data_IF_892886368565
#
_entry.id   IF_892886368565
#
_cell.length_a   1.000
_cell.length_b   1.000
_cell.length_c   1.000
_cell.angle_alpha   90.00
_cell.angle_beta   90.00
_cell.angle_gamma   90.00
#
_symmetry.space_group_name_H-M   'P 1'
#
loop_
_entity.id
_entity.type
_entity.pdbx_description
1 polymer ?
#
# COMPACT_ATOMS: atom_id res chain seq x y z
N UNK A 1 35.65 -0.05 -70.26
CA UNK A 1 34.55 0.55 -68.56
C UNK A 1 34.39 -0.57 -67.63
N UNK A 2 35.36 -0.73 -67.03
CA UNK A 2 34.94 -1.57 -65.67
C UNK A 2 34.13 -1.61 -64.72
N UNK A 3 33.27 -2.18 -64.68
CA UNK A 3 32.17 -1.83 -63.39
C UNK A 3 32.77 -1.80 -61.95
N UNK A 4 32.27 -0.91 -61.46
CA UNK A 4 33.11 -0.69 -59.89
C UNK A 4 32.08 -1.43 -59.24
N UNK A 5 32.96 -2.70 -58.18
CA UNK A 5 32.60 -3.30 -57.76
C UNK A 5 31.90 -2.97 -56.16
N UNK A 6 30.49 -2.64 -56.00
CA UNK A 6 30.02 -1.88 -55.00
C UNK A 6 29.75 -2.55 -53.62
N UNK A 7 30.22 -4.02 -53.87
CA UNK A 7 29.93 -4.94 -52.45
C UNK A 7 31.68 -4.89 -51.97
N UNK A 8 32.51 -4.56 -52.51
CA UNK A 8 33.92 -4.45 -51.77
C UNK A 8 33.77 -2.84 -51.12
N UNK A 9 33.15 -1.72 -51.74
CA UNK A 9 32.91 -0.42 -50.94
C UNK A 9 31.82 -0.39 -49.76
N UNK A 10 31.48 -1.31 -49.99
CA UNK A 10 30.20 -1.77 -49.02
C UNK A 10 30.69 -2.20 -47.66
N UNK A 11 31.35 -3.43 -47.98
CA UNK A 11 31.76 -4.29 -46.76
C UNK A 11 33.44 -3.29 -46.31
N UNK A 12 34.18 -2.60 -46.94
CA UNK A 12 35.00 -1.83 -46.83
C UNK A 12 34.53 -0.81 -45.68
N UNK A 13 33.37 0.17 -45.89
CA UNK A 13 32.83 0.80 -44.95
C UNK A 13 31.88 0.26 -44.07
N UNK A 14 31.15 -0.66 -43.66
CA UNK A 14 30.67 -1.49 -42.93
C UNK A 14 31.91 -1.05 -41.98
N UNK A 15 33.28 -2.51 -42.59
CA UNK A 15 34.48 -2.77 -41.55
C UNK A 15 34.96 -1.30 -40.85
N UNK A 16 34.96 -0.13 -41.60
CA UNK A 16 35.28 1.16 -41.27
C UNK A 16 34.39 1.75 -40.25
N UNK A 17 33.44 1.72 -40.19
CA UNK A 17 32.33 2.23 -39.34
C UNK A 17 32.45 1.17 -37.89
N UNK A 18 32.65 -0.25 -38.12
CA UNK A 18 32.53 -1.25 -37.27
C UNK A 18 33.70 -0.62 -36.27
N UNK A 19 35.15 -0.56 -37.00
CA UNK A 19 36.75 -0.09 -36.52
C UNK A 19 36.09 1.63 -36.07
N UNK A 20 35.25 2.12 -36.00
CA UNK A 20 35.49 3.35 -35.82
C UNK A 20 34.21 3.85 -34.50
N UNK A 21 33.94 2.51 -34.29
CA UNK A 21 32.66 2.26 -33.29
C UNK A 21 33.22 1.74 -32.16
N UNK A 22 34.27 0.58 -32.66
CA UNK A 22 34.58 0.09 -31.38
C UNK A 22 36.35 0.88 -30.76
N UNK A 23 36.75 1.97 -31.91
CA UNK A 23 37.70 3.10 -31.11
C UNK A 23 37.10 4.20 -30.08
N UNK A 24 35.53 4.10 -30.26
CA UNK A 24 35.44 5.28 -29.29
C UNK A 24 34.50 5.17 -28.34
N UNK A 25 34.69 3.69 -27.85
CA UNK A 25 34.30 3.17 -26.80
C UNK A 25 35.24 3.27 -25.67
N UNK A 26 35.07 4.48 -24.74
CA UNK A 26 35.44 4.47 -23.61
C UNK A 26 34.75 3.48 -22.60
N UNK A 27 35.73 3.32 -21.88
CA UNK A 27 35.21 2.31 -20.59
C UNK A 27 34.14 3.36 -19.95
N UNK A 28 33.03 3.28 -19.71
CA UNK A 28 32.08 3.22 -18.79
C UNK A 28 32.82 3.22 -17.87
N UNK A 29 32.79 4.19 -16.81
CA UNK A 29 33.28 4.08 -15.25
C UNK A 29 31.54 4.19 -14.99
N UNK A 30 30.90 2.51 -14.97
CA UNK A 30 30.28 2.92 -13.61
C UNK A 30 30.35 3.04 -12.61
N UNK A 31 30.84 4.15 -11.85
CA UNK A 31 30.40 4.47 -10.51
C UNK A 31 29.59 3.69 -9.43
N UNK A 32 30.00 3.43 -8.99
CA UNK A 32 29.25 2.31 -8.03
C UNK A 32 28.45 3.48 -7.43
N UNK A 33 26.78 3.11 -7.15
CA UNK A 33 25.90 3.90 -6.64
C UNK A 33 26.03 3.34 -5.62
N UNK A 34 26.05 4.00 -4.40
CA UNK A 34 26.38 3.54 -3.13
C UNK A 34 24.72 3.43 -2.52
N UNK A 35 24.75 2.31 -1.63
CA UNK A 35 23.24 1.48 -0.94
C UNK A 35 23.68 0.96 0.24
N UNK A 36 22.42 1.36 0.91
CA UNK A 36 22.90 1.67 2.43
C UNK A 36 21.93 0.45 3.01
N UNK A 37 22.34 -0.91 4.00
CA UNK A 37 21.58 -1.89 4.61
C UNK A 37 21.12 -1.22 5.53
N UNK A 38 20.05 -2.21 6.18
CA UNK A 38 19.62 -1.78 7.63
C UNK A 38 19.36 -3.14 8.24
N UNK A 39 19.79 -3.87 8.79
CA UNK A 39 19.48 -5.66 9.30
C UNK A 39 18.95 -5.13 10.77
N UNK A 40 17.84 -5.29 10.71
CA UNK A 40 16.75 -5.24 11.88
C UNK A 40 16.88 -6.60 12.57
N UNK A 41 17.57 -7.32 13.96
CA UNK A 41 17.58 -8.40 14.44
C UNK A 41 16.04 -7.93 15.76
N UNK A 42 14.99 -8.23 15.43
CA UNK A 42 14.38 -8.74 16.52
C UNK A 42 14.07 -9.63 17.44
N UNK A 43 14.20 -9.64 18.80
CA UNK A 43 13.86 -10.46 19.93
C UNK A 43 13.15 -10.07 21.23
N UNK A 44 12.91 -11.00 21.98
CA UNK A 44 12.00 -10.31 23.03
C UNK A 44 12.37 -9.20 24.47
N UNK A 45 13.69 -8.83 24.28
CA UNK A 45 14.53 -8.14 24.97
C UNK A 45 14.69 -6.63 24.30
N UNK A 46 14.53 -6.94 22.91
CA UNK A 46 15.00 -5.72 22.29
C UNK A 46 15.18 -6.22 20.77
N UNK A 47 15.47 -4.79 19.89
CA UNK A 47 16.12 -4.55 18.66
C UNK A 47 17.55 -4.09 18.37
N UNK A 48 18.20 -5.13 17.39
CA UNK A 48 19.30 -4.94 17.24
C UNK A 48 19.83 -4.73 15.73
N UNK A 49 20.01 -3.56 15.72
CA UNK A 49 20.14 -3.03 14.28
C UNK A 49 21.33 -2.97 13.98
N UNK A 50 22.03 -3.45 12.82
CA UNK A 50 23.06 -3.24 11.86
C UNK A 50 22.82 -1.91 10.78
N UNK A 51 23.63 -1.51 10.80
CA UNK A 51 23.66 -0.24 9.52
C UNK A 51 25.06 -0.49 8.78
N UNK A 52 25.12 -0.39 7.50
CA UNK A 52 26.22 -0.44 6.52
C UNK A 52 26.06 0.65 5.70
N UNK A 53 26.79 1.84 5.81
CA UNK A 53 27.01 2.82 4.69
C UNK A 53 28.25 3.26 4.30
N UNK A 54 28.04 3.21 2.73
CA UNK A 54 29.33 3.25 1.67
C UNK A 54 30.06 4.32 2.77
N UNK A 55 31.99 4.24 2.60
CA UNK A 55 32.22 5.71 2.97
C UNK A 55 31.86 6.93 2.13
N UNK A 56 31.98 6.24 0.80
CA UNK A 56 31.76 7.55 -0.17
C UNK A 56 30.54 8.29 0.30
N UNK A 57 29.46 7.90 1.25
CA UNK A 57 28.12 9.02 1.35
C UNK A 57 28.22 9.28 2.48
N UNK A 58 28.89 8.60 2.93
CA UNK A 58 29.07 9.15 4.83
C UNK A 58 30.60 10.31 4.95
N UNK A 59 31.27 10.19 3.83
CA UNK A 59 32.48 10.90 3.61
C UNK A 59 32.28 12.37 2.68
N UNK A 60 31.26 12.55 1.59
CA UNK A 60 30.43 13.13 1.35
C UNK A 60 29.41 14.14 2.13
N UNK A 61 28.68 13.58 3.13
CA UNK A 61 28.07 14.34 3.78
C UNK A 61 28.69 14.68 5.44
N UNK A 62 29.51 14.22 5.78
CA UNK A 62 30.98 14.75 6.37
C UNK A 62 31.77 15.22 6.52
N UNK A 63 32.07 15.78 5.15
CA UNK A 63 33.12 16.79 4.49
C UNK A 63 34.42 16.36 4.59
N UNK A 64 34.26 14.93 4.64
CA UNK A 64 35.73 14.15 4.49
C UNK A 64 36.78 13.88 3.31
N UNK A 65 37.56 14.38 3.21
CA UNK A 65 38.75 14.18 2.08
C UNK A 65 39.80 13.48 2.20
N UNK A 66 40.57 12.84 1.45
CA UNK A 66 39.88 11.77 0.70
C UNK A 66 38.42 10.83 1.00
N UNK A 67 37.82 10.30 0.77
CA UNK A 67 36.75 9.13 1.86
C UNK A 67 37.44 8.45 2.36
N UNK A 68 38.30 7.82 1.64
CA UNK A 68 39.29 6.15 2.02
C UNK A 68 39.77 6.75 3.77
N UNK A 69 39.61 7.92 4.03
CA UNK A 69 40.25 7.96 5.22
C UNK A 69 39.27 7.61 6.68
N UNK A 70 37.95 7.48 5.75
CA UNK A 70 37.18 6.77 7.25
C UNK A 70 37.35 5.24 6.71
N UNK A 71 38.33 4.81 6.58
CA UNK A 71 38.87 3.38 6.65
C UNK A 71 39.61 3.31 7.30
N UNK A 72 40.59 4.86 8.39
CA UNK A 72 41.55 4.54 9.47
C UNK A 72 40.62 4.62 10.54
N UNK A 73 41.10 3.87 11.73
CA UNK A 73 40.18 3.65 13.03
C UNK A 73 40.60 5.61 13.23
N UNK A 74 41.58 5.59 13.43
CA UNK A 74 41.51 6.95 13.88
C UNK A 74 40.55 7.94 13.50
N UNK A 75 41.02 8.07 12.21
CA UNK A 75 39.77 8.89 11.65
C UNK A 75 38.28 8.56 12.49
N UNK A 76 37.82 7.52 12.20
CA UNK A 76 36.73 6.80 12.36
C UNK A 76 36.06 7.21 14.07
N UNK A 77 37.34 7.18 15.18
CA UNK A 77 37.32 7.31 16.39
C UNK A 77 36.89 9.06 16.75
N UNK A 78 37.72 9.58 15.87
CA UNK A 78 37.33 11.19 15.79
C UNK A 78 35.97 11.47 15.71
N UNK A 79 35.95 11.08 14.74
CA UNK A 79 34.68 11.34 13.70
C UNK A 79 32.97 10.48 14.08
N UNK A 80 33.69 9.64 15.01
CA UNK A 80 32.05 8.78 16.22
C UNK A 80 31.16 10.08 16.16
N UNK A 81 31.41 10.62 16.72
CA UNK A 81 29.78 11.56 17.59
C UNK A 81 29.60 12.31 16.14
N UNK A 82 30.14 12.56 15.20
CA UNK A 82 29.60 13.44 13.92
C UNK A 82 28.24 12.48 13.18
N UNK A 83 29.41 11.00 12.84
CA UNK A 83 28.59 10.21 12.10
C UNK A 83 27.27 9.49 13.16
N UNK A 84 26.80 9.93 14.10
CA UNK A 84 25.63 9.41 15.37
C UNK A 84 24.96 11.06 14.89
N UNK A 85 25.56 12.29 14.80
CA UNK A 85 24.74 13.18 14.65
C UNK A 85 24.20 13.11 13.24
N UNK A 86 24.73 12.69 12.66
CA UNK A 86 24.36 12.81 11.47
C UNK A 86 23.19 11.83 10.82
N UNK A 87 23.47 10.23 11.36
CA UNK A 87 22.50 9.59 11.26
C UNK A 87 21.39 9.66 12.00
N UNK A 88 21.33 9.59 12.99
CA UNK A 88 20.15 9.57 14.42
C UNK A 88 18.95 11.01 13.44
N UNK A 89 18.75 11.89 13.46
CA UNK A 89 17.72 12.01 12.46
C UNK A 89 17.65 11.66 11.40
N UNK A 90 18.41 11.06 10.65
CA UNK A 90 17.79 10.35 9.45
C UNK A 90 17.02 8.65 9.53
N UNK A 91 17.21 8.07 10.49
CA UNK A 91 17.28 6.77 10.71
C UNK A 91 15.91 6.66 12.20
N UNK A 92 14.55 6.90 12.32
CA UNK A 92 13.97 6.66 13.34
C UNK A 92 13.10 5.03 12.88
N UNK A 93 13.25 4.68 14.33
CA UNK A 93 12.76 3.34 15.10
C UNK A 93 11.88 3.56 15.93
N UNK A 94 10.51 3.13 15.87
CA UNK A 94 8.87 3.40 16.71
C UNK A 94 9.02 1.73 17.08
N UNK A 95 8.07 1.79 18.10
CA UNK A 95 8.20 0.85 18.61
C UNK A 95 6.24 0.64 19.13
N UNK A 96 5.50 0.52 18.77
CA UNK A 96 3.67 0.07 18.52
C UNK A 96 3.47 2.12 18.60
N UNK A 97 4.14 2.97 17.72
CA UNK A 97 3.96 4.25 17.79
C UNK A 97 5.01 4.86 18.68
N UNK A 98 5.74 4.27 19.81
CA UNK A 98 6.22 5.00 20.54
C UNK A 98 7.51 5.32 20.06
N UNK A 99 8.40 6.51 19.68
CA UNK A 99 9.72 6.84 18.93
C UNK A 99 10.38 6.10 19.84
N UNK A 100 11.83 5.03 19.59
CA UNK A 100 12.80 4.67 20.45
C UNK A 100 13.84 5.34 20.56
N UNK A 101 14.45 5.31 21.55
CA UNK A 101 16.00 5.80 21.76
C UNK A 101 17.51 4.47 21.45
N UNK A 102 18.42 4.95 20.20
CA UNK A 102 19.53 3.91 20.49
C UNK A 102 20.24 4.05 20.97
N UNK A 103 20.95 2.95 22.02
CA UNK A 103 22.49 2.79 22.14
C UNK A 103 23.19 2.74 20.94
N UNK A 104 23.85 3.58 20.73
CA UNK A 104 25.33 3.50 19.77
C UNK A 104 26.26 2.61 20.19
N UNK A 105 26.58 2.16 19.43
CA UNK A 105 28.19 0.93 19.41
C UNK A 105 29.46 1.58 18.67
N UNK A 106 30.17 1.23 19.03
CA UNK A 106 31.41 1.87 18.28
C UNK A 106 31.69 1.68 16.48
N UNK A 107 31.56 2.26 15.76
CA UNK A 107 31.81 1.93 14.33
C UNK A 107 32.64 0.75 14.15
N UNK A 108 32.79 0.10 13.14
CA UNK A 108 33.70 -1.54 12.69
C UNK A 108 33.93 -0.40 11.03
N UNK A 109 35.29 -1.06 10.67
CA UNK A 109 35.36 -0.62 9.55
C UNK A 109 35.35 -2.19 8.80
N UNK A 110 34.68 -1.52 7.61
CA UNK A 110 34.77 -2.92 6.63
C UNK A 110 35.14 -2.61 5.33
N UNK A 111 36.43 -3.10 5.63
CA UNK A 111 38.07 -2.15 3.86
C UNK A 111 37.60 -2.78 2.89
N UNK A 112 36.77 -4.37 3.02
CA UNK A 112 36.78 -4.65 1.37
C UNK A 112 35.88 -4.48 0.88
N UNK A 113 34.82 -3.76 1.72
CA UNK A 113 33.53 -3.59 1.00
C UNK A 113 33.35 -2.22 1.30
N UNK A 114 34.22 -1.46 1.01
CA UNK A 114 34.74 0.37 1.37
C UNK A 114 33.55 1.05 2.48
N UNK A 115 32.92 0.27 3.27
CA UNK A 115 31.59 0.35 4.79
C UNK A 115 31.88 1.10 5.93
N UNK A 116 31.16 1.30 6.57
CA UNK A 116 31.60 1.49 7.93
C UNK A 116 30.12 0.60 8.10
N UNK A 117 29.99 0.07 8.93
CA UNK A 117 29.08 -1.24 9.84
C UNK A 117 28.82 -0.22 11.72
N UNK A 118 27.89 0.07 11.87
CA UNK A 118 27.24 0.78 12.99
C UNK A 118 26.26 -0.23 13.25
N UNK A 119 26.18 -0.24 14.62
CA UNK A 119 25.69 -1.40 15.04
C UNK A 119 24.52 -0.50 16.41
N UNK A 120 23.07 -0.65 16.71
CA UNK A 120 22.75 0.34 17.27
C UNK A 120 21.97 -0.99 18.16
N UNK A 121 21.66 -0.40 19.48
CA UNK A 121 20.97 -1.72 20.10
C UNK A 121 19.27 -0.95 20.71
N UNK A 122 18.29 -1.25 20.48
CA UNK A 122 16.84 -0.59 21.04
C UNK A 122 16.50 -1.55 21.89
N UNK A 123 16.12 -1.01 23.55
CA UNK A 123 15.39 -1.41 24.37
C UNK A 123 13.89 -1.51 24.12
N UNK A 124 13.47 -2.84 24.87
CA UNK A 124 11.91 -2.92 24.71
C UNK A 124 11.36 -3.46 26.17
N UNK A 125 10.67 -2.54 26.44
CA UNK A 125 10.30 -2.88 28.18
C UNK A 125 9.20 -4.32 27.75
N UNK A 126 8.43 -4.69 26.75
CA UNK A 126 7.67 -5.63 25.91
C UNK A 126 7.84 -5.77 25.04
N UNK A 127 7.75 -6.94 24.66
CA UNK A 127 7.47 -7.48 22.92
C UNK A 127 6.96 -6.62 21.89
N UNK A 128 7.13 -5.86 20.84
CA UNK A 128 6.52 -4.82 20.42
C UNK A 128 5.58 -5.56 19.21
N UNK A 129 4.44 -5.18 19.01
CA UNK A 129 2.68 -5.56 18.37
C UNK A 129 3.65 -5.09 16.43
N UNK A 130 4.23 -4.09 16.61
CA UNK A 130 4.61 -3.11 15.42
C UNK A 130 5.81 -2.35 15.79
N UNK A 131 6.89 -2.70 13.93
CA UNK A 131 7.46 -2.18 14.31
C UNK A 131 7.81 -1.58 13.06
N UNK A 132 8.43 0.19 13.51
CA UNK A 132 7.82 1.45 12.01
C UNK A 132 9.35 1.85 12.20
N UNK A 133 9.79 1.71 10.73
CA UNK A 133 11.36 2.27 10.57
C UNK A 133 11.05 3.49 9.40
N UNK A 134 11.95 4.64 9.78
CA UNK A 134 11.75 5.63 8.75
C UNK A 134 12.93 6.54 8.88
N UNK A 135 13.42 6.19 7.35
CA UNK A 135 14.87 5.88 6.83
C UNK A 135 15.17 6.85 5.69
N UNK A 136 15.83 7.67 5.99
CA UNK A 136 16.43 8.94 4.77
C UNK A 136 17.86 9.08 4.85
N UNK A 137 18.77 7.86 4.45
CA UNK A 137 19.75 8.15 5.05
C UNK A 137 20.83 9.01 3.79
N UNK A 138 20.65 9.28 2.69
CA UNK A 138 21.91 9.74 1.80
C UNK A 138 21.18 10.52 1.02
N UNK A 139 19.72 11.86 1.10
CA UNK A 139 19.20 12.49 0.48
C UNK A 139 19.79 13.00 -0.61
N UNK A 140 21.29 13.27 -0.77
CA UNK A 140 21.95 14.01 -1.37
C UNK A 140 21.85 13.37 -2.88
N UNK A 141 22.00 11.93 -3.10
CA UNK A 141 22.01 11.27 -4.13
C UNK A 141 20.10 10.49 -4.52
N UNK A 142 19.44 11.11 -5.44
CA UNK A 142 18.17 10.74 -5.42
C UNK A 142 18.11 9.79 -6.07
N UNK A 143 19.20 8.74 -6.37
CA UNK A 143 19.15 7.43 -6.42
C UNK A 143 20.11 6.76 -5.30
N UNK A 144 19.71 7.11 -4.26
CA UNK A 144 20.58 6.50 -3.01
C UNK A 144 19.09 5.51 -2.67
N UNK A 145 19.27 4.17 -2.52
CA UNK A 145 18.04 3.01 -2.22
C UNK A 145 18.69 2.62 -0.56
N UNK A 146 17.53 2.47 0.46
CA UNK A 146 18.19 1.89 1.57
C UNK A 146 17.24 0.75 1.48
N UNK A 147 18.37 -0.90 1.69
CA UNK A 147 17.62 -1.78 2.14
C UNK A 147 17.42 -2.35 3.22
N UNK A 148 15.98 -2.55 3.56
CA UNK A 148 15.97 -2.98 4.77
C UNK A 148 15.61 -4.14 5.01
N UNK A 149 16.51 -5.46 5.69
CA UNK A 149 15.80 -6.89 6.11
C UNK A 149 15.83 -6.51 7.14
N UNK A 150 14.42 -7.39 7.68
CA UNK A 150 14.27 -7.43 9.32
C UNK A 150 14.31 -9.62 9.82
N UNK A 151 15.11 -9.56 10.35
CA UNK A 151 15.41 -11.29 11.27
C UNK A 151 14.31 -10.89 12.45
N UNK A 152 13.39 -11.98 12.25
CA UNK A 152 12.51 -12.30 13.86
C UNK A 152 13.01 -13.94 14.15
N UNK A 153 13.78 -13.79 15.26
CA UNK A 153 14.29 -15.57 15.80
C UNK A 153 14.86 -15.31 14.78
N UNK A 154 16.12 -14.84 14.50
CA UNK A 154 17.21 -15.36 13.50
C UNK A 154 16.78 -15.64 11.75
N UNK A 155 15.40 -15.48 11.70
CA UNK A 155 14.82 -16.03 10.44
C UNK A 155 14.56 -14.72 9.54
N UNK A 156 15.15 -14.33 8.10
CA UNK A 156 14.70 -13.43 7.39
C UNK A 156 13.69 -13.46 7.19
N UNK A 157 12.67 -12.53 7.44
CA UNK A 157 10.75 -12.17 7.41
C UNK A 157 10.72 -11.59 6.45
N UNK A 158 10.97 -10.03 6.53
CA UNK A 158 10.95 -8.75 5.44
C UNK A 158 12.21 -8.60 4.57
N UNK A 159 12.06 -8.17 3.26
CA UNK A 159 13.11 -7.37 2.74
C UNK A 159 12.52 -6.30 2.25
N UNK A 160 12.81 -5.41 2.20
CA UNK A 160 12.27 -4.12 1.81
C UNK A 160 13.02 -3.05 1.54
N UNK A 161 12.86 -1.86 0.29
CA UNK A 161 13.66 -0.75 -0.04
C UNK A 161 13.13 0.54 0.43
N UNK A 162 13.95 0.92 1.06
CA UNK A 162 13.37 2.34 1.52
C UNK A 162 13.71 3.62 0.06
N UNK A 163 13.47 4.54 -0.20
CA UNK A 163 13.85 5.21 -1.44
C UNK A 163 13.48 6.63 -1.03
N UNK A 164 13.87 7.94 -1.97
CA UNK A 164 13.03 9.18 -1.57
C UNK A 164 11.30 9.05 -1.83
N UNK A 165 10.87 7.93 -2.14
CA UNK A 165 9.00 7.93 -2.36
C UNK A 165 8.99 7.21 -1.34
N UNK A 166 9.42 6.32 -0.90
CA UNK A 166 8.93 4.99 0.79
C UNK A 166 10.04 5.27 1.75
N UNK A 167 9.84 6.25 2.31
CA UNK A 167 10.58 6.61 3.54
C UNK A 167 10.27 6.01 4.58
N UNK A 168 9.20 5.05 4.54
CA UNK A 168 9.12 4.56 5.83
C UNK A 168 8.68 3.18 5.48
N UNK A 169 8.84 1.75 6.53
CA UNK A 169 8.35 0.37 5.93
C UNK A 169 7.83 -0.02 7.48
N UNK A 170 6.48 -0.20 8.03
CA UNK A 170 5.59 -0.91 9.13
C UNK A 170 5.92 -2.17 8.85
N UNK A 171 6.69 -2.92 9.78
CA UNK A 171 6.43 -3.95 10.58
C UNK A 171 5.76 -4.91 11.03
N UNK A 172 5.04 -5.75 11.26
CA UNK A 172 4.13 -6.23 12.57
C UNK A 172 4.39 -8.15 12.37
N UNK A 173 4.96 -7.95 14.03
CA UNK A 173 5.68 -9.19 14.75
C UNK A 173 4.46 -10.61 14.01
N UNK A 174 4.82 -11.57 14.08
CA UNK A 174 4.12 -12.72 14.25
C UNK A 174 3.64 -13.22 15.28
N UNK A 175 3.77 -12.56 16.28
CA UNK A 175 2.89 -12.95 17.32
C UNK A 175 1.82 -12.53 17.87
N UNK A 176 0.85 -12.21 19.19
CA UNK A 176 -0.21 -11.89 19.51
C UNK A 176 -0.34 -10.53 19.66
N UNK A 177 0.52 -9.96 20.00
CA UNK A 177 0.55 -8.65 19.90
C UNK A 177 0.63 -7.92 18.46
N UNK A 178 1.52 -8.43 17.51
CA UNK A 178 1.34 -8.27 16.08
C UNK A 178 -0.12 -8.36 15.24
N UNK A 179 -0.46 -9.36 15.97
CA UNK A 179 -1.86 -9.54 15.02
C UNK A 179 -3.21 -8.60 15.42
N UNK A 180 -2.89 -8.19 17.30
CA UNK A 180 -3.56 -7.33 18.00
C UNK A 180 -3.13 -5.91 16.85
N UNK A 181 -1.99 -5.51 17.19
CA UNK A 181 -1.44 -4.20 16.23
C UNK A 181 -2.06 -4.16 14.62
N UNK A 182 -2.46 -5.36 14.18
CA UNK A 182 -2.29 -5.39 12.48
C UNK A 182 -4.01 -4.79 12.98
N UNK A 183 -5.00 -5.64 13.63
CA UNK A 183 -6.28 -5.37 13.82
C UNK A 183 -6.81 -4.00 14.64
N UNK A 184 -5.99 -3.50 15.12
CA UNK A 184 -6.08 -1.90 15.50
C UNK A 184 -5.47 -1.13 14.50
N UNK A 185 -4.73 -1.32 13.21
CA UNK A 185 -4.79 -0.59 12.40
C UNK A 185 -5.76 -0.78 11.04
N UNK A 186 -6.01 -1.83 10.81
CA UNK A 186 -6.45 -2.05 9.41
C UNK A 186 -8.48 -2.32 9.98
N UNK A 187 -9.21 -2.42 11.11
CA UNK A 187 -10.15 -1.67 11.62
C UNK A 187 -10.59 -0.95 10.46
N UNK A 188 -10.11 0.34 11.96
CA UNK A 188 -10.30 1.47 11.53
C UNK A 188 -10.49 2.20 9.96
N UNK A 189 -9.44 1.62 9.30
CA UNK A 189 -9.48 1.62 7.88
C UNK A 189 -10.11 0.88 7.12
N UNK A 190 -10.86 -0.07 7.33
CA UNK A 190 -12.03 -0.46 6.31
C UNK A 190 -13.32 0.23 6.65
N UNK A 191 -13.19 1.00 8.21
CA UNK A 191 -14.94 1.60 8.55
C UNK A 191 -14.80 3.04 7.54
N UNK A 192 -13.16 3.64 7.50
CA UNK A 192 -13.22 4.85 7.01
C UNK A 192 -13.06 4.46 5.78
N UNK A 193 -12.93 3.20 4.89
CA UNK A 193 -13.10 3.35 3.44
C UNK A 193 -14.31 3.38 2.84
N UNK A 194 -15.12 2.53 3.42
CA UNK A 194 -16.63 2.21 3.18
C UNK A 194 -17.69 3.52 3.36
N UNK A 195 -16.91 4.43 4.86
CA UNK A 195 -17.74 5.62 4.47
C UNK A 195 -16.72 6.64 3.46
N UNK A 196 -16.31 6.71 3.18
CA UNK A 196 -15.66 7.83 2.21
C UNK A 196 -16.06 7.76 0.53
N UNK A 197 -16.50 6.37 0.51
CA UNK A 197 -16.67 5.37 -0.72
C UNK A 197 -18.13 5.67 -1.00
N UNK A 198 -18.51 6.80 -1.76
CA UNK A 198 -19.73 7.13 -2.45
C UNK A 198 -20.55 6.35 -3.38
N UNK A 199 -19.79 5.40 -3.97
CA UNK A 199 -20.48 4.36 -4.69
C UNK A 199 -21.35 3.18 -4.23
N UNK A 200 -20.58 3.05 -2.97
CA UNK A 200 -20.85 1.59 -1.91
C UNK A 200 -22.09 2.58 -1.05
N UNK A 201 -21.69 3.33 -0.54
CA UNK A 201 -22.73 4.21 0.47
C UNK A 201 -24.29 4.73 -0.58
N UNK A 202 -24.06 4.77 -1.71
CA UNK A 202 -25.03 5.10 -2.52
C UNK A 202 -25.95 3.65 -2.70
N UNK A 203 -25.08 2.71 -3.19
CA UNK A 203 -25.50 1.50 -3.51
C UNK A 203 -26.40 0.66 -2.37
N UNK A 204 -25.93 1.02 -0.96
CA UNK A 204 -26.42 0.42 0.09
C UNK A 204 -27.71 0.98 0.61
N UNK A 205 -27.48 2.37 0.66
CA UNK A 205 -28.54 3.21 1.04
C UNK A 205 -30.06 2.58 -0.12
N UNK A 206 -29.79 2.42 -1.75
CA UNK A 206 -30.79 2.38 -2.42
C UNK A 206 -31.01 0.51 -2.08
N UNK A 207 -30.19 -0.36 -1.34
CA UNK A 207 -30.82 -1.31 -0.99
C UNK A 207 -31.35 -0.98 0.30
N UNK A 208 -31.18 0.21 0.99
CA UNK A 208 -32.33 0.16 2.15
C UNK A 208 -33.24 1.29 2.31
N UNK A 209 -33.70 1.69 0.68
CA UNK A 209 -34.90 2.60 0.22
C UNK A 209 -35.98 1.59 0.64
N UNK A 210 -36.37 0.57 0.32
CA UNK A 210 -37.25 -0.19 0.32
C UNK A 210 -37.67 -0.80 1.84
N UNK A 211 -36.78 -0.63 2.84
CA UNK A 211 -36.74 -0.94 4.23
C UNK A 211 -36.66 -2.81 4.15
N UNK A 212 -37.29 -2.62 5.57
CA UNK A 212 -37.64 -4.56 5.80
C UNK A 212 -37.05 -4.46 7.26
N UNK A 213 -37.39 -6.11 7.86
CA UNK A 213 -36.88 -6.06 8.97
C UNK A 213 -35.28 -5.95 9.38
N UNK A 214 -34.65 -5.99 10.49
CA UNK A 214 -33.55 -5.64 10.94
C UNK A 214 -32.75 -6.87 9.95
N UNK A 215 -33.07 -7.76 10.23
CA UNK A 215 -32.83 -9.67 10.00
C UNK A 215 -32.46 -9.59 8.60
N UNK A 216 -33.43 -8.97 7.48
CA UNK A 216 -33.38 -8.96 6.00
C UNK A 216 -32.36 -7.86 5.58
N UNK A 217 -32.09 -7.30 6.17
CA UNK A 217 -30.94 -5.86 6.06
C UNK A 217 -29.53 -6.06 6.59
N UNK A 218 -29.91 -7.10 7.40
CA UNK A 218 -28.21 -8.00 8.33
C UNK A 218 -28.17 -8.55 7.30
N UNK A 219 -28.91 -9.52 6.44
CA UNK A 219 -28.53 -10.78 5.73
C UNK A 219 -28.01 -9.92 4.18
N UNK A 220 -28.28 -9.22 4.00
CA UNK A 220 -28.24 -8.32 2.51
C UNK A 220 -26.50 -7.85 2.48
N UNK A 221 -26.51 -7.10 3.60
CA UNK A 221 -25.51 -6.71 4.03
C UNK A 221 -24.62 -7.62 3.88
N UNK A 222 -24.55 -8.86 5.31
CA UNK A 222 -23.51 -9.95 5.07
C UNK A 222 -23.17 -10.47 3.94
N UNK A 223 -24.35 -10.41 2.78
CA UNK A 223 -23.75 -11.28 1.61
C UNK A 223 -23.33 -10.40 0.47
N UNK A 224 -23.47 -9.07 0.94
CA UNK A 224 -22.61 -8.39 0.28
C UNK A 224 -21.03 -7.95 0.23
N UNK A 225 -21.25 -8.02 1.73
CA UNK A 225 -19.53 -8.10 2.56
C UNK A 225 -18.98 -9.69 2.19
N UNK A 226 -19.58 -10.49 2.43
CA UNK A 226 -19.01 -11.48 1.80
C UNK A 226 -18.00 -12.18 0.57
N UNK A 227 -19.23 -11.77 -0.31
CA UNK A 227 -18.80 -11.58 -2.05
C UNK A 227 -17.67 -10.44 -2.33
N UNK A 228 -17.83 -9.43 -1.32
CA UNK A 228 -16.50 -8.25 -1.71
C UNK A 228 -15.89 -8.78 -0.95
N UNK A 229 -15.49 -9.33 0.11
CA UNK A 229 -14.33 -9.98 0.75
C UNK A 229 -13.72 -11.06 -0.39
N UNK A 230 -14.49 -11.71 -0.77
CA UNK A 230 -14.40 -12.64 -1.52
C UNK A 230 -13.24 -12.23 -3.04
N UNK A 231 -13.68 -11.41 -3.55
CA UNK A 231 -12.83 -10.77 -4.55
C UNK A 231 -11.92 -9.78 -4.56
N UNK A 232 -12.08 -8.91 -3.26
CA UNK A 232 -10.91 -8.26 -2.30
C UNK A 232 -9.76 -9.01 -2.48
N UNK A 233 -9.80 -10.64 -1.75
CA UNK A 233 -8.71 -11.40 -1.43
C UNK A 233 -8.55 -11.63 -2.81
N UNK A 234 -8.93 -12.24 -3.83
CA UNK A 234 -8.19 -12.55 -4.99
C UNK A 234 -7.81 -11.22 -5.63
N UNK A 235 -8.03 -10.10 -5.76
CA UNK A 235 -7.27 -9.23 -6.28
C UNK A 235 -6.15 -9.13 -5.27
N UNK A 236 -5.80 -9.14 -3.84
CA UNK A 236 -4.72 -8.67 -2.84
C UNK A 236 -3.90 -10.10 -3.26
N UNK A 237 -3.89 -11.07 -3.86
CA UNK A 237 -3.05 -11.88 -3.82
C UNK A 237 -3.27 -12.38 -5.18
N UNK A 238 -3.34 -11.24 -6.21
CA UNK A 238 -2.70 -11.64 -7.65
C UNK A 238 -3.38 -12.56 -8.32
N UNK A 239 -4.52 -12.99 -7.41
CA UNK A 239 -4.80 -14.05 -8.46
C UNK A 239 -5.79 -13.85 -9.70
N UNK A 240 -6.73 -12.39 -9.68
CA UNK A 240 -7.72 -12.06 -10.38
C UNK A 240 -7.68 -10.56 -10.31
N UNK A 241 -6.94 -10.07 -11.10
CA UNK A 241 -6.68 -8.45 -11.50
C UNK A 241 -7.84 -8.24 -12.67
N UNK A 242 -8.74 -7.42 -12.37
CA UNK A 242 -9.77 -6.89 -13.97
C UNK A 242 -9.06 -5.42 -13.90
N UNK A 243 -9.24 -5.25 -15.28
CA UNK A 243 -9.18 -3.92 -15.22
C UNK A 243 -9.95 -2.89 -14.55
N UNK A 244 -9.45 -2.03 -14.36
CA UNK A 244 -11.27 -0.84 -13.83
C UNK A 244 -11.47 -0.32 -15.13
N UNK A 245 -11.33 -0.41 -16.12
CA UNK A 245 -12.28 0.12 -17.46
C UNK A 245 -13.29 -0.48 -17.59
N UNK A 246 -13.14 -1.64 -16.87
CA UNK A 246 -14.46 -2.41 -16.68
C UNK A 246 -14.87 -2.51 -15.28
N UNK A 247 -14.62 -2.50 -14.44
CA UNK A 247 -14.62 -2.63 -13.21
C UNK A 247 -15.82 -1.91 -12.57
N UNK A 248 -15.12 -0.32 -13.16
CA UNK A 248 -15.43 1.11 -12.22
C UNK A 248 -17.19 1.47 -13.07
N UNK A 249 -17.33 1.47 -14.14
CA UNK A 249 -18.29 1.55 -14.79
C UNK A 249 -19.48 0.39 -14.39
N UNK A 250 -19.07 -0.95 -14.28
CA UNK A 250 -19.88 -2.61 -13.90
C UNK A 250 -20.23 -1.56 -11.96
N UNK A 251 -19.74 -1.03 -11.42
CA UNK A 251 -19.85 -0.69 -10.37
C UNK A 251 -21.52 0.58 -10.84
N UNK A 252 -20.82 1.46 -11.12
CA UNK A 252 -21.43 2.37 -11.46
C UNK A 252 -23.18 1.80 -12.17
N UNK A 253 -23.13 1.38 -12.90
CA UNK A 253 -24.47 0.28 -13.79
C UNK A 253 -25.10 -0.46 -12.48
N UNK A 254 -24.07 -1.00 -11.20
CA UNK A 254 -25.00 -1.98 -10.32
C UNK A 254 -26.14 -0.98 -9.27
N UNK A 255 -25.20 0.30 -9.34
CA UNK A 255 -26.14 1.30 -8.96
C UNK A 255 -27.39 1.79 -9.35
N UNK A 256 -27.50 1.92 -10.84
CA UNK A 256 -28.41 2.27 -11.61
C UNK A 256 -29.49 1.04 -11.67
N UNK A 257 -28.86 -0.53 -11.57
CA UNK A 257 -29.96 -1.41 -11.43
C UNK A 257 -30.66 -1.65 -9.83
N UNK A 258 -30.01 -1.18 -9.12
CA UNK A 258 -30.75 -1.02 -7.81
C UNK A 258 -31.63 0.29 -7.56
N UNK A 259 -31.42 0.66 -8.37
CA UNK A 259 -32.49 2.53 -7.91
C UNK A 259 -33.75 1.70 -8.85
N UNK A 260 -33.29 1.23 -10.13
CA UNK A 260 -34.74 0.72 -10.95
C UNK A 260 -35.55 -0.46 -10.46
N UNK A 261 -34.47 -1.48 -9.83
CA UNK A 261 -35.58 -2.10 -8.64
C UNK A 261 -36.52 -2.12 -7.88
N UNK A 262 -36.03 -0.88 -7.44
CA UNK A 262 -36.32 -0.02 -6.54
C UNK A 262 -37.86 0.25 -7.11
N UNK A 263 -38.38 0.95 -8.50
CA UNK A 263 -39.26 1.17 -8.82
C UNK A 263 -39.88 0.16 -9.93
N UNK A 264 -39.67 -1.14 -9.70
CA UNK A 264 -40.38 -2.02 -10.56
C UNK A 264 -41.10 -3.25 -9.87
N UNK A 265 -40.48 -3.46 -8.12
CA UNK A 265 -41.01 -4.31 -7.47
C UNK A 265 -42.14 -4.19 -7.38
N UNK A 266 -43.18 -5.16 -7.54
CA UNK A 266 -43.93 -4.77 -7.44
C UNK A 266 -44.68 -6.04 -6.82
N UNK A 267 -44.16 -6.82 -5.40
CA UNK A 267 -44.93 -8.13 -4.55
C UNK A 267 -43.72 -9.07 -5.59
N UNK A 268 -43.57 -9.82 -4.17
CA UNK A 268 -42.48 -11.28 -4.55
C UNK A 268 -41.37 -11.38 -3.60
N UNK A 269 -41.04 -12.17 -4.51
CA UNK A 269 -39.54 -12.62 -3.04
C UNK A 269 -38.72 -11.62 -3.00
N UNK A 270 -37.88 -11.53 -1.91
CA UNK A 270 -37.20 -10.25 -1.52
C UNK A 270 -35.76 -10.80 -2.08
N UNK A 271 -35.52 -10.65 -3.40
CA UNK A 271 -33.84 -11.20 -3.82
C UNK A 271 -32.77 -9.79 -4.13
N UNK A 272 -32.87 -8.93 -2.86
CA UNK A 272 -31.84 -8.41 -2.33
C UNK A 272 -30.90 -8.52 -2.07
N UNK A 273 -30.50 -9.80 -1.19
CA UNK A 273 -29.22 -10.65 -1.16
C UNK A 273 -28.74 -10.94 -2.23
N UNK A 274 -29.80 -11.68 -2.76
CA UNK A 274 -28.91 -11.81 -4.27
C UNK A 274 -28.44 -11.12 -5.05
N UNK A 275 -28.84 -9.74 -5.00
CA UNK A 275 -28.16 -8.79 -5.78
C UNK A 275 -27.41 -8.18 -5.31
N UNK A 276 -27.75 -7.77 -3.80
CA UNK A 276 -26.31 -7.53 -2.58
C UNK A 276 -24.86 -8.34 -2.92
N UNK A 277 -25.30 -9.49 -3.08
CA UNK A 277 -24.09 -10.66 -3.04
C UNK A 277 -23.64 -11.36 -4.64
N UNK A 278 -24.16 -10.65 -5.91
CA UNK A 278 -24.16 -10.47 -6.71
C UNK A 278 -22.96 -9.36 -7.42
N UNK A 279 -23.61 -8.16 -6.91
CA UNK A 279 -22.46 -6.86 -7.43
C UNK A 279 -21.62 -6.66 -6.21
N UNK A 280 -21.78 -7.37 -5.15
CA UNK A 280 -20.34 -7.44 -3.85
C UNK A 280 -19.13 -8.26 -4.85
N UNK A 281 -19.22 -9.11 -5.32
CA UNK A 281 -18.54 -9.22 -6.12
C UNK A 281 -17.84 -8.45 -7.14
N UNK A 282 -18.36 -7.81 -7.69
CA UNK A 282 -17.96 -6.89 -8.29
C UNK A 282 -17.36 -5.79 -8.01
N UNK A 283 -17.91 -5.12 -7.19
CA UNK A 283 -17.22 -4.09 -6.07
C UNK A 283 -16.47 -4.40 -4.89
N UNK A 284 -15.86 -5.76 -5.02
CA UNK A 284 -14.17 -6.29 -4.39
C UNK A 284 -13.14 -5.57 -5.42
N UNK A 285 -13.30 -6.02 -6.12
CA UNK A 285 -12.40 -5.65 -7.19
C UNK A 285 -12.44 -4.09 -7.53
N UNK A 286 -13.26 -3.40 -7.35
CA UNK A 286 -12.82 -1.61 -7.40
C UNK A 286 -11.82 -1.44 -6.43
N UNK A 287 -10.89 -1.97 -5.43
CA UNK A 287 -10.83 -2.10 -4.10
C UNK A 287 -9.30 -2.47 -4.36
N UNK A 288 -9.03 -2.75 -6.09
CA UNK A 288 -7.38 -3.24 -6.39
C UNK A 288 -6.57 -2.16 -6.08
N UNK A 289 -7.09 -1.02 -6.47
CA UNK A 289 -5.70 0.34 -6.65
C UNK A 289 -5.83 0.92 -5.16
N UNK A 290 -6.36 0.63 -4.01
CA UNK A 290 -6.25 1.13 -2.81
C UNK A 290 -5.22 -0.24 -2.52
N UNK A 291 -5.42 -1.26 -2.53
CA UNK A 291 -4.44 -2.04 -1.85
C UNK A 291 -3.31 -1.93 -2.22
N UNK A 292 -3.37 -1.70 -3.26
CA UNK A 292 -1.53 -1.46 -3.58
C UNK A 292 -1.02 -0.17 -2.76
N UNK A 293 -2.14 1.27 -2.68
CA UNK A 293 -1.33 2.28 -1.79
C UNK A 293 -1.68 1.97 -0.44
N UNK A 294 -1.90 0.90 0.18
CA UNK A 294 -2.44 0.98 1.43
C UNK A 294 -0.54 -0.18 2.24
N UNK A 295 0.23 -0.62 1.20
CA UNK A 295 1.39 -1.07 1.19
C UNK A 295 0.68 -2.18 2.13
N UNK A 296 0.34 -3.35 2.00
CA UNK A 296 -0.34 -4.00 2.99
C UNK A 296 1.05 -5.62 3.44
N UNK A 297 1.61 -5.82 4.85
CA UNK A 297 2.41 -6.21 5.50
C UNK A 297 2.32 -7.87 4.59
N UNK A 298 3.37 -8.26 3.64
CA UNK A 298 3.09 -9.91 3.31
C UNK A 298 3.02 -10.74 3.75
N UNK A 299 3.73 -10.69 4.86
CA UNK A 299 3.41 -11.22 6.43
C UNK A 299 2.08 -11.63 7.08
N UNK A 300 1.48 -10.31 7.55
CA UNK A 300 0.38 -10.03 8.06
C UNK A 300 -0.91 -10.18 7.24
N UNK A 301 -1.02 -10.35 5.68
CA UNK A 301 -1.36 -10.54 4.72
C UNK A 301 -3.30 -10.76 4.99
N UNK A 302 -3.23 -11.78 5.42
CA UNK A 302 -4.39 -12.37 5.97
C UNK A 302 -4.82 -11.58 7.18
N UNK A 303 -4.49 -11.33 8.01
CA UNK A 303 -4.85 -10.66 9.06
C UNK A 303 -5.16 -9.39 9.21
N UNK A 304 -4.51 -8.79 7.89
CA UNK A 304 -4.84 -7.47 7.27
C UNK A 304 -6.08 -7.21 6.64
N UNK A 305 -6.51 -8.58 5.44
CA UNK A 305 -7.41 -8.28 5.08
C UNK A 305 -9.02 -8.33 5.37
N UNK A 306 -8.28 -9.79 6.51
CA UNK A 306 -9.69 -9.87 7.51
C UNK A 306 -9.80 -8.80 8.36
N UNK A 307 -9.12 -8.30 8.93
CA UNK A 307 -9.33 -7.15 10.11
C UNK A 307 -9.96 -5.90 9.06
N UNK A 308 -9.48 -5.44 7.64
CA UNK A 308 -10.39 -4.46 7.09
C UNK A 308 -11.41 -4.92 6.62
N UNK A 309 -11.60 -6.22 6.00
CA UNK A 309 -12.76 -6.62 5.89
C UNK A 309 -14.30 -6.65 6.77
N UNK A 310 -13.70 -6.88 8.23
CA UNK A 310 -14.33 -6.68 9.23
C UNK A 310 -14.54 -5.07 9.58
N UNK A 311 -14.07 -4.33 9.34
CA UNK A 311 -13.87 -2.83 9.24
C UNK A 311 -14.82 -2.41 8.28
N UNK A 312 -14.99 -2.68 7.06
CA UNK A 312 -15.70 -2.50 6.18
C UNK A 312 -17.43 -3.28 7.15
N UNK A 313 -17.50 -4.05 7.25
CA UNK A 313 -18.72 -4.68 7.64
C UNK A 313 -19.60 -3.98 9.13
N UNK A 314 -18.68 -3.44 9.86
CA UNK A 314 -18.77 -2.75 10.97
C UNK A 314 -19.44 -1.19 10.15
N UNK A 315 -18.60 -0.88 9.82
CA UNK A 315 -19.09 0.77 8.84
C UNK A 315 -20.52 0.33 7.65
N UNK A 316 -20.78 -0.54 7.13
CA UNK A 316 -21.83 -0.78 6.95
C UNK A 316 -22.77 -1.16 7.74
N UNK A 317 -22.56 -1.66 8.60
CA UNK A 317 -23.74 -1.90 9.36
C UNK A 317 -24.48 -0.88 10.36
N UNK A 318 -22.92 0.63 11.00
CA UNK A 318 -23.49 1.89 10.95
C UNK A 318 -24.09 2.79 10.29
N UNK A 319 -23.92 2.17 9.28
CA UNK A 319 -24.79 3.57 7.56
C UNK A 319 -26.25 2.24 8.14
N UNK A 320 -26.60 1.36 8.14
CA UNK A 320 -27.61 0.76 7.99
C UNK A 320 -28.13 0.53 9.64
N UNK A 321 -27.72 0.58 10.15
CA UNK A 321 -28.67 1.49 12.05
C UNK A 321 -28.96 2.67 11.40
N UNK A 322 -28.42 3.67 10.96
CA UNK A 322 -28.74 4.95 10.91
C UNK A 322 -30.18 5.42 10.11
N UNK A 323 -29.54 4.80 8.85
CA UNK A 323 -30.68 4.86 7.40
C UNK A 323 -31.99 4.49 7.56
N UNK A 324 -31.89 3.19 8.35
CA UNK A 324 -33.17 1.54 8.46
C UNK A 324 -33.82 2.79 9.60
N UNK A 325 -33.32 3.11 10.60
CA UNK A 325 -33.75 3.63 11.74
C UNK A 325 -34.43 5.46 11.05
N UNK A 326 -34.33 6.02 10.45
CA UNK A 326 -34.29 7.00 9.73
C UNK A 326 -35.91 6.81 9.00
N UNK A 327 -35.35 5.88 8.10
CA UNK A 327 -36.73 5.06 7.16
C UNK A 327 -37.63 4.99 8.14
N UNK A 328 -37.58 3.99 9.26
CA UNK A 328 -38.51 3.29 10.46
C UNK A 328 -39.77 4.62 10.65
N UNK A 329 -38.46 5.42 11.29
CA UNK A 329 -39.38 6.47 11.41
C UNK A 329 -40.23 7.85 11.09
N UNK A 330 -39.78 7.45 9.64
CA UNK A 330 -40.66 8.16 9.31
C UNK A 330 -41.74 7.58 8.52
N UNK A 331 -41.89 6.16 7.87
CA UNK A 331 -42.57 5.36 7.76
C UNK A 331 -43.47 5.56 9.19
N UNK A 332 -43.35 4.94 10.12
CA UNK A 332 -43.96 5.12 11.06
C UNK A 332 -44.89 6.39 11.64
N UNK A 333 -44.37 7.45 10.99
CA UNK A 333 -44.97 8.77 10.77
C UNK A 333 -46.49 9.26 10.14
N UNK A 334 -45.76 8.69 9.20
CA UNK A 334 -46.28 8.75 7.22
C UNK A 334 -45.85 7.63 6.56
N UNK A 335 -46.67 6.49 6.26
CA UNK A 335 -46.35 6.02 5.14
C UNK A 335 -46.37 6.02 3.62
N UNK A 336 -47.33 7.06 3.50
CA UNK A 336 -47.50 7.84 2.18
C UNK A 336 -45.81 8.48 2.06
N UNK A 337 -45.11 9.56 3.07
CA UNK A 337 -43.79 10.13 3.28
C UNK A 337 -42.79 9.27 2.96
N UNK A 338 -42.73 8.07 3.28
CA UNK A 338 -41.80 7.78 3.88
C UNK A 338 -41.95 6.62 2.52
N UNK A 339 -42.80 6.11 1.46
CA UNK A 339 -43.31 5.54 0.07
C UNK A 339 -42.90 6.78 -1.19
N UNK A 340 -42.91 7.67 -0.87
CA UNK A 340 -42.72 9.05 -1.60
C UNK A 340 -40.80 9.22 -1.61
N UNK A 341 -40.36 9.28 -0.60
CA UNK A 341 -39.37 9.00 0.03
C UNK A 341 -38.28 8.17 -0.92
N UNK A 342 -38.90 6.80 -0.92
CA UNK A 342 -38.11 5.35 -1.75
C UNK A 342 -38.44 5.97 -2.90
N UNK A 343 -39.62 6.34 -3.50
CA UNK A 343 -39.55 6.61 -5.16
C UNK A 343 -38.63 8.05 -5.57
N UNK A 344 -38.62 8.74 -4.81
CA UNK A 344 -37.63 9.73 -5.42
C UNK A 344 -36.05 9.47 -4.65
N UNK A 345 -35.52 9.01 -3.74
CA UNK A 345 -34.21 8.50 -3.68
C UNK A 345 -34.49 7.58 -4.62
N UNK A 346 -34.72 6.73 -4.88
CA UNK A 346 -34.48 6.03 -6.28
C UNK A 346 -34.07 6.82 -7.34
N UNK A 347 -34.86 7.36 -8.09
CA UNK A 347 -35.01 8.45 -8.84
C UNK A 347 -33.20 9.25 -8.56
N UNK A 348 -33.18 9.55 -7.76
CA UNK A 348 -31.39 10.34 -7.19
C UNK A 348 -30.30 9.04 -7.22
N UNK A 349 -30.78 7.66 -6.90
CA UNK A 349 -29.67 6.78 -7.14
C UNK A 349 -29.20 6.70 -8.43
N UNK A 350 -30.91 6.30 -9.09
CA UNK A 350 -30.43 6.50 -10.67
C UNK A 350 -29.58 7.57 -11.75
N UNK A 351 -30.01 8.38 -11.19
CA UNK A 351 -29.31 9.37 -11.78
C UNK A 351 -27.92 10.07 -11.42
N UNK A 352 -27.64 9.81 -10.37
CA UNK A 352 -26.23 9.40 -9.77
C UNK A 352 -25.49 7.87 -10.22
N UNK A 353 -25.36 6.83 -10.23
CA UNK A 353 -25.28 6.31 -10.88
C UNK A 353 -24.98 6.05 -12.77
N UNK A 354 -25.79 6.56 -13.04
CA UNK A 354 -26.11 6.93 -14.64
C UNK A 354 -24.90 7.88 -15.07
N UNK A 355 -24.33 8.83 -14.21
CA UNK A 355 -23.68 10.13 -14.12
C UNK A 355 -22.37 9.58 -13.92
N UNK A 356 -22.15 8.88 -12.98
CA UNK A 356 -20.97 7.87 -12.87
C UNK A 356 -20.45 7.10 -14.00
N UNK A 357 -21.47 6.17 -14.37
CA UNK A 357 -21.54 5.48 -15.75
C UNK A 357 -20.69 6.66 -16.94
N UNK A 358 -21.24 7.37 -17.65
CA UNK A 358 -20.98 8.07 -18.25
C UNK A 358 -19.81 8.52 -17.73
N UNK A 359 -19.34 9.01 -16.91
CA UNK A 359 -18.01 9.75 -16.53
C UNK A 359 -16.53 8.80 -16.73
N UNK A 360 -17.12 7.36 -16.44
CA UNK A 360 -16.25 6.38 -16.04
C UNK A 360 -15.87 5.63 -17.37
N UNK A 361 -17.39 5.93 -18.40
CA UNK A 361 -17.03 5.59 -20.14
C UNK A 361 -16.36 6.16 -20.91
N UNK A 362 -16.43 7.31 -20.76
CA UNK A 362 -16.55 8.90 -21.72
C UNK A 362 -16.06 9.98 -21.04
N UNK A 363 -15.36 10.07 -19.91
CA UNK A 363 -14.90 10.89 -19.13
C UNK A 363 -13.47 10.97 -19.03
N UNK A 364 -13.33 9.45 -18.49
CA UNK A 364 -11.99 9.21 -18.11
C UNK A 364 -10.89 8.80 -19.22
N UNK A 365 -10.17 9.47 -19.52
CA UNK A 365 -8.94 9.19 -20.72
C UNK A 365 -8.16 8.49 -19.27
N UNK A 366 -7.96 7.39 -19.06
CA UNK A 366 -6.75 6.49 -18.85
C UNK A 366 -5.48 6.98 -19.31
N UNK A 367 -5.01 7.90 -18.65
CA UNK A 367 -3.08 8.42 -18.62
C UNK A 367 -2.37 7.29 -18.10
#
# INVERSE_FOLDING_TARGET
MRPVNWRFARLAAAALLTALTTLTASPASAHPVPFSYLDFRIDAGGIDLTIVAHIFDLAHDLNVQPPERLLSAGVVAEQESAIVALLQPRLQVEADRRLLTPAWLAPEILADRQSLRLHLRYRLEAPAGSIAVSARMFSYDPNHQTFLNIYENDTLTTQAILDRGHTRYEYFAGTRQGVLAVVRKFVPEGIHHILIGPDHLLFLIGLLLLGGSIRQLLVVVTAFTFAHSVTLSLAALNIVSPPARVIEPAIALSIVYVGVDNLLVRGGRDMRAWIALTFGFIHGFGFANVLREMDLPSRALGWSLFSFNLGVEIGQLLVVVAVASALAALRSRSEVAGRRLAFAGSIVVIAAGAFWFIQRVFLTRVG
#
